data_IF_103862496835
#
_entry.id   IF_103862496835
#
_cell.length_a   1.000
_cell.length_b   1.000
_cell.length_c   1.000
_cell.angle_alpha   90.00
_cell.angle_beta   90.00
_cell.angle_gamma   90.00
#
_symmetry.space_group_name_H-M   'P 1'
#
loop_
_entity.id
_entity.type
_entity.pdbx_description
1 polymer ?
#
# COMPACT_ATOMS: atom_id res chain seq x y z
N UNK A 1 24.68 -31.86 11.80
CA UNK A 1 22.89 -31.47 11.81
C UNK A 1 22.47 -30.16 12.10
N UNK A 2 21.82 -29.43 10.58
CA UNK A 2 20.97 -28.23 11.10
C UNK A 2 20.17 -27.74 11.76
N UNK A 3 20.38 -26.93 12.46
CA UNK A 3 19.24 -26.39 13.32
C UNK A 3 18.35 -26.56 13.03
N UNK A 4 16.83 -26.17 13.19
CA UNK A 4 15.64 -25.94 12.52
C UNK A 4 15.58 -24.24 12.70
N UNK A 5 15.19 -24.05 11.43
CA UNK A 5 14.54 -22.85 11.19
C UNK A 5 14.24 -21.97 12.56
N UNK A 6 13.15 -22.08 12.84
CA UNK A 6 12.83 -21.66 14.50
C UNK A 6 12.96 -22.61 15.44
N UNK A 7 13.81 -22.10 16.30
CA UNK A 7 14.68 -22.79 17.51
C UNK A 7 13.06 -23.08 19.11
N UNK A 8 12.32 -21.83 18.54
CA UNK A 8 11.23 -22.02 19.86
C UNK A 8 9.75 -22.24 19.46
N UNK A 9 9.67 -22.53 18.21
CA UNK A 9 8.52 -23.33 17.11
C UNK A 9 8.80 -24.63 16.87
N UNK A 10 9.57 -25.36 16.23
CA UNK A 10 9.97 -26.43 15.79
C UNK A 10 10.91 -27.14 16.68
N UNK A 11 10.54 -28.46 16.24
CA UNK A 11 11.60 -29.52 16.69
C UNK A 11 11.90 -30.34 15.73
N UNK A 12 13.18 -31.06 16.03
CA UNK A 12 13.82 -31.82 14.83
C UNK A 12 13.15 -33.19 15.18
N UNK A 13 12.73 -33.96 14.23
CA UNK A 13 12.25 -35.41 14.36
C UNK A 13 12.22 -36.19 13.45
N UNK A 14 13.24 -37.07 13.93
CA UNK A 14 13.56 -38.29 13.15
C UNK A 14 12.28 -38.98 12.78
N UNK A 15 12.91 -39.56 11.27
CA UNK A 15 12.14 -40.04 10.61
C UNK A 15 12.68 -41.94 10.49
N UNK A 16 13.30 -41.95 11.28
CA UNK A 16 13.78 -43.27 10.84
C UNK A 16 15.30 -43.24 9.64
N UNK A 17 15.10 -42.51 8.65
CA UNK A 17 16.41 -42.10 7.77
C UNK A 17 17.19 -40.69 7.83
N UNK A 18 15.93 -39.44 8.09
CA UNK A 18 16.88 -38.22 8.46
C UNK A 18 16.08 -37.56 9.60
N UNK A 19 16.65 -36.33 9.79
CA UNK A 19 16.17 -35.25 10.83
C UNK A 19 15.22 -34.20 9.45
N UNK A 20 14.26 -34.24 10.27
CA UNK A 20 12.94 -33.30 9.66
C UNK A 20 12.86 -32.13 10.69
N UNK A 21 12.24 -31.00 9.94
CA UNK A 21 11.91 -30.25 11.33
C UNK A 21 10.19 -30.16 11.36
N UNK A 22 9.49 -30.34 12.84
CA UNK A 22 8.23 -30.34 12.44
C UNK A 22 7.82 -29.20 13.30
N UNK A 23 6.86 -28.53 13.44
CA UNK A 23 5.96 -27.79 14.36
C UNK A 23 6.16 -28.70 15.75
N UNK A 24 6.35 -27.71 16.97
CA UNK A 24 6.20 -28.37 18.36
C UNK A 24 5.03 -28.54 19.27
N UNK A 25 4.45 -29.51 18.68
CA UNK A 25 2.76 -29.70 19.33
C UNK A 25 3.27 -29.56 20.80
N UNK A 26 3.43 -29.82 21.25
CA UNK A 26 4.08 -30.00 22.79
C UNK A 26 4.22 -28.79 23.44
N UNK A 27 4.80 -27.47 22.72
CA UNK A 27 4.94 -26.15 22.93
C UNK A 27 3.85 -25.93 22.48
N UNK A 28 2.77 -25.92 22.08
CA UNK A 28 1.55 -25.24 21.44
C UNK A 28 1.48 -24.53 19.90
N UNK A 29 2.38 -25.17 18.93
CA UNK A 29 2.33 -24.92 17.86
C UNK A 29 2.10 -25.79 16.35
N UNK A 30 1.33 -25.10 16.29
CA UNK A 30 0.40 -26.09 14.66
C UNK A 30 1.37 -25.35 13.28
N UNK A 31 1.28 -26.48 12.27
CA UNK A 31 1.38 -25.83 11.45
C UNK A 31 0.39 -25.51 10.56
N UNK A 32 0.84 -24.46 9.91
CA UNK A 32 -0.07 -23.90 8.88
C UNK A 32 0.67 -23.12 7.65
N UNK A 33 0.35 -23.71 6.21
CA UNK A 33 0.93 -23.34 5.42
C UNK A 33 2.76 -23.60 5.17
N UNK A 34 3.10 -24.35 5.75
CA UNK A 34 4.66 -25.04 6.05
C UNK A 34 5.11 -23.21 7.14
N UNK A 35 4.39 -23.07 7.86
CA UNK A 35 5.19 -22.11 8.80
C UNK A 35 4.73 -22.45 10.52
N UNK A 36 5.08 -22.50 11.11
CA UNK A 36 4.45 -23.12 12.46
C UNK A 36 4.31 -21.89 13.54
N UNK A 37 3.33 -21.69 14.29
CA UNK A 37 2.75 -20.35 14.78
C UNK A 37 1.88 -20.86 15.87
N UNK A 38 1.41 -20.50 17.14
CA UNK A 38 0.96 -21.10 18.43
C UNK A 38 -0.59 -21.14 17.93
N UNK A 39 -0.72 -22.30 18.56
CA UNK A 39 -2.40 -22.65 18.17
C UNK A 39 -3.25 -21.90 19.03
N UNK A 40 -3.12 -21.23 19.89
CA UNK A 40 -3.60 -20.69 20.69
C UNK A 40 -4.21 -19.37 19.97
N UNK A 41 -3.11 -18.95 19.58
CA UNK A 41 -3.11 -17.20 18.87
C UNK A 41 -3.75 -17.75 17.43
N UNK A 42 -3.62 -18.64 16.82
CA UNK A 42 -4.13 -19.15 15.37
C UNK A 42 -5.95 -19.40 15.98
N UNK A 43 -6.20 -20.06 16.81
CA UNK A 43 -7.43 -20.39 17.27
C UNK A 43 -8.27 -19.06 17.72
N UNK A 44 -7.47 -17.97 18.24
CA UNK A 44 -8.27 -16.53 18.25
C UNK A 44 -8.06 -15.99 16.78
N UNK A 45 -7.19 -16.04 16.38
CA UNK A 45 -7.63 -15.06 14.80
C UNK A 45 -8.76 -15.58 13.69
N UNK A 46 -8.87 -16.78 13.85
CA UNK A 46 -10.23 -17.98 13.40
C UNK A 46 -11.16 -17.09 13.52
N UNK A 47 -11.39 -17.23 15.40
CA UNK A 47 -12.54 -16.92 15.67
C UNK A 47 -12.77 -16.01 15.34
N UNK A 48 -11.74 -14.60 15.25
CA UNK A 48 -12.30 -13.51 15.01
C UNK A 48 -12.49 -12.68 13.58
N UNK A 49 -11.51 -13.47 13.17
CA UNK A 49 -11.92 -12.98 11.50
C UNK A 49 -12.07 -14.42 10.39
N UNK A 50 -12.51 -15.76 10.76
CA UNK A 50 -12.61 -16.26 10.09
C UNK A 50 -11.35 -17.08 9.79
N UNK A 51 -11.66 -18.38 9.48
CA UNK A 51 -10.42 -19.78 8.91
C UNK A 51 -9.64 -19.74 8.16
N UNK A 52 -10.19 -18.92 7.26
CA UNK A 52 -9.58 -18.46 5.17
C UNK A 52 -10.35 -17.49 4.59
N UNK A 53 -9.40 -16.02 4.28
CA UNK A 53 -10.08 -15.65 3.16
C UNK A 53 -9.02 -15.66 2.34
N UNK A 54 -8.73 -16.10 1.03
CA UNK A 54 -7.89 -16.16 0.26
C UNK A 54 -8.76 -14.93 -1.31
N UNK A 55 -9.60 -14.69 -1.08
CA UNK A 55 -10.17 -13.75 -2.15
C UNK A 55 -9.67 -12.21 -1.86
N UNK A 56 -9.41 -11.53 -2.78
CA UNK A 56 -9.47 -10.32 -3.11
C UNK A 56 -10.35 -9.52 -4.42
N UNK A 57 -11.10 -8.17 -4.24
CA UNK A 57 -11.99 -7.78 -4.58
C UNK A 57 -11.04 -7.20 -6.15
N UNK A 58 -11.00 -7.30 -7.71
CA UNK A 58 -10.62 -6.28 -8.13
C UNK A 58 -12.19 -5.38 -8.46
N UNK A 59 -12.22 -4.01 -8.70
CA UNK A 59 -13.13 -3.51 -8.40
C UNK A 59 -12.91 -2.90 -10.03
N UNK A 60 -12.22 -2.67 -10.79
CA UNK A 60 -11.91 -2.49 -12.35
C UNK A 60 -11.27 -3.56 -13.24
N UNK A 61 -11.59 -4.51 -13.17
CA UNK A 61 -11.09 -5.48 -13.89
C UNK A 61 -11.56 -5.41 -15.72
N UNK A 62 -10.84 -5.14 -16.45
CA UNK A 62 -10.74 -4.92 -17.50
C UNK A 62 -10.60 -6.41 -18.21
N UNK A 63 -11.77 -6.73 -19.15
CA UNK A 63 -11.34 -8.42 -19.73
C UNK A 63 -10.95 -8.30 -20.47
N UNK A 64 -10.99 -9.04 -21.36
CA UNK A 64 -10.24 -9.03 -23.58
C UNK A 64 -11.09 -8.64 -23.92
N UNK A 65 -12.26 -8.47 -23.90
CA UNK A 65 -12.95 -7.42 -24.74
C UNK A 65 -13.57 -5.61 -24.73
N UNK A 66 -12.73 -5.90 -23.52
CA UNK A 66 -12.28 -3.68 -22.80
C UNK A 66 -13.52 -3.76 -22.38
N UNK A 67 -14.16 -4.57 -21.62
CA UNK A 67 -15.14 -4.40 -20.70
C UNK A 67 -14.66 -4.61 -19.00
N UNK A 68 -14.99 -3.29 -18.24
CA UNK A 68 -15.07 -2.40 -16.23
C UNK A 68 -15.92 -3.77 -16.23
N UNK A 69 -15.61 -4.73 -15.02
CA UNK A 69 -16.04 -5.36 -14.14
C UNK A 69 -15.87 -5.24 -13.20
N UNK A 70 -16.40 -5.43 -11.93
CA UNK A 70 -15.77 -6.10 -10.60
C UNK A 70 -15.87 -7.46 -10.31
N UNK A 71 -14.44 -7.79 -9.99
CA UNK A 71 -14.25 -9.47 -9.66
C UNK A 71 -13.60 -10.12 -8.52
N UNK A 72 -14.00 -10.87 -8.00
CA UNK A 72 -13.24 -11.58 -6.99
C UNK A 72 -12.44 -12.38 -7.01
N UNK A 73 -11.19 -12.45 -6.97
CA UNK A 73 -10.15 -13.91 -7.62
C UNK A 73 -9.21 -13.70 -6.26
N UNK A 74 -8.82 -15.36 -6.37
CA UNK A 74 -8.15 -16.50 -5.46
C UNK A 74 -6.66 -15.59 -5.55
N UNK A 75 -5.98 -15.69 -4.74
CA UNK A 75 -4.58 -14.93 -4.27
C UNK A 75 -3.95 -15.92 -3.52
N UNK A 76 -3.24 -16.18 -4.20
CA UNK A 76 -2.22 -17.03 -2.82
C UNK A 76 -1.41 -16.87 -2.28
N UNK A 77 -0.95 -15.45 -2.45
CA UNK A 77 -0.71 -14.73 -1.65
C UNK A 77 -1.54 -14.58 -0.21
N UNK A 78 -2.72 -14.39 -0.26
CA UNK A 78 -3.75 -14.59 0.75
C UNK A 78 -3.99 -15.68 1.38
N UNK A 79 -4.19 -16.79 0.60
CA UNK A 79 -4.63 -18.30 1.17
C UNK A 79 -3.60 -18.75 1.69
N UNK A 80 -1.86 -18.45 1.29
CA UNK A 80 -1.00 -19.55 2.04
C UNK A 80 -0.56 -18.34 3.20
N UNK A 81 -0.38 -17.07 3.60
CA UNK A 81 0.23 -16.02 4.07
C UNK A 81 -0.92 -15.50 5.46
N UNK A 82 -2.04 -15.42 5.09
CA UNK A 82 -3.29 -14.46 5.69
C UNK A 82 -2.88 -15.22 7.22
N UNK A 83 -3.48 -16.48 7.54
CA UNK A 83 -3.86 -16.84 9.34
C UNK A 83 -2.14 -16.74 9.71
N UNK A 84 -1.16 -17.41 8.61
CA UNK A 84 0.32 -17.18 9.72
C UNK A 84 0.79 -15.70 10.45
N UNK A 85 0.73 -15.06 9.38
CA UNK A 85 1.09 -13.57 9.49
C UNK A 85 0.09 -12.83 10.36
N UNK A 86 -1.34 -13.15 10.36
CA UNK A 86 -1.67 -12.29 11.22
C UNK A 86 -2.00 -12.86 12.52
N UNK A 87 -1.46 -14.20 12.85
CA UNK A 87 -0.85 -14.59 14.09
C UNK A 87 0.06 -14.31 14.45
N UNK A 88 1.30 -14.16 13.69
CA UNK A 88 2.66 -14.04 13.97
C UNK A 88 2.72 -12.55 14.55
N UNK A 89 2.07 -11.60 13.56
CA UNK A 89 1.68 -9.75 14.09
C UNK A 89 1.33 -10.35 16.02
N UNK A 90 0.13 -10.89 16.01
CA UNK A 90 -0.70 -10.87 16.96
C UNK A 90 0.29 -10.67 18.46
N UNK A 91 1.50 -11.81 17.67
CA UNK A 91 2.32 -12.08 18.90
C UNK A 91 3.62 -10.49 18.64
N UNK A 92 3.01 -10.15 18.16
CA UNK A 92 4.47 -8.19 18.04
C UNK A 92 5.22 -8.98 16.87
N UNK A 93 5.53 -9.33 16.16
CA UNK A 93 6.17 -10.09 14.90
C UNK A 93 5.65 -8.49 14.16
N UNK A 94 7.01 -7.69 13.98
CA UNK A 94 6.59 -6.74 13.34
C UNK A 94 7.03 -6.97 11.67
N UNK A 95 8.04 -7.66 11.55
CA UNK A 95 8.07 -7.73 10.11
C UNK A 95 6.59 -8.46 9.26
N UNK A 96 5.81 -9.28 10.19
CA UNK A 96 4.64 -10.09 10.29
C UNK A 96 3.50 -9.02 10.20
N UNK A 97 3.54 -8.06 11.25
CA UNK A 97 2.41 -6.93 11.04
C UNK A 97 2.93 -5.78 9.45
N UNK A 98 4.12 -5.28 9.11
CA UNK A 98 4.38 -5.16 8.31
C UNK A 98 3.69 -5.79 6.86
N UNK A 99 3.53 -6.89 6.67
CA UNK A 99 3.40 -7.82 5.82
C UNK A 99 1.96 -8.00 5.53
N UNK A 100 1.14 -8.00 6.84
CA UNK A 100 0.02 -8.10 7.27
C UNK A 100 -1.10 -6.36 6.37
N UNK A 101 -0.06 -5.05 6.67
CA UNK A 101 -0.15 -4.13 6.88
C UNK A 101 -0.30 -4.23 4.73
N UNK A 102 0.85 -4.59 4.19
CA UNK A 102 0.94 -4.74 2.88
C UNK A 102 -0.49 -5.52 2.43
N UNK A 103 -0.92 -6.33 2.67
CA UNK A 103 -1.87 -7.37 2.33
C UNK A 103 -3.35 -6.65 2.48
N UNK A 104 -3.49 -5.93 3.49
CA UNK A 104 -4.92 -4.73 3.39
C UNK A 104 -4.56 -3.66 2.28
N UNK A 105 -2.98 -3.16 1.59
CA UNK A 105 -3.08 -2.65 0.53
C UNK A 105 -3.21 -2.69 -0.46
N UNK A 106 -3.15 -4.49 -0.51
CA UNK A 106 -3.10 -5.24 -1.98
C UNK A 106 -5.02 -5.63 -1.42
N UNK A 107 -5.78 -5.16 -0.73
CA UNK A 107 -7.10 -5.66 -0.44
C UNK A 107 -7.66 -3.81 -1.02
N UNK A 108 -6.89 -3.34 -1.01
CA UNK A 108 -7.13 -2.02 -1.85
C UNK A 108 -8.05 -0.87 -0.29
N UNK A 109 -7.75 -1.22 1.25
CA UNK A 109 -8.09 -1.01 1.99
C UNK A 109 -9.72 -1.44 2.62
N UNK A 110 -9.90 -2.35 1.97
CA UNK A 110 -11.26 -2.91 1.85
C UNK A 110 -11.60 -3.40 3.59
N UNK A 111 -12.52 -2.56 3.82
CA UNK A 111 -13.50 -3.19 5.22
C UNK A 111 -13.55 -4.12 5.40
N UNK A 112 -13.75 -4.97 4.56
CA UNK A 112 -14.93 -5.93 4.21
C UNK A 112 -13.93 -7.55 4.43
N UNK A 113 -12.53 -7.24 3.85
CA UNK A 113 -11.74 -7.90 3.92
C UNK A 113 -10.97 -8.18 4.89
N UNK A 114 -10.59 -9.62 5.30
CA UNK A 114 -9.98 -10.30 6.24
C UNK A 114 -8.45 -9.51 7.08
N UNK A 115 -7.64 -9.27 5.85
CA UNK A 115 -6.20 -8.60 6.18
C UNK A 115 -6.34 -7.13 6.82
N UNK A 116 -7.62 -6.65 6.13
CA UNK A 116 -7.35 -5.13 6.85
C UNK A 116 -8.63 -5.18 8.04
N UNK A 117 -9.31 -5.76 8.12
CA UNK A 117 -10.23 -6.32 9.59
C UNK A 117 -8.89 -6.78 10.87
N UNK A 118 -8.17 -7.50 10.05
CA UNK A 118 -7.55 -8.14 11.06
C UNK A 118 -6.32 -7.46 11.37
N UNK A 119 -5.57 -5.95 10.36
CA UNK A 119 -5.14 -4.89 10.66
C UNK A 119 -5.45 -4.21 11.89
N UNK A 120 -6.91 -3.54 11.53
CA UNK A 120 -7.45 -2.24 12.12
C UNK A 120 -7.68 -2.75 13.43
N UNK A 121 -7.98 -4.00 13.57
CA UNK A 121 -8.54 -4.69 14.99
C UNK A 121 -7.43 -4.82 16.07
N UNK A 122 -5.58 -5.52 15.27
CA UNK A 122 -4.33 -5.32 16.22
C UNK A 122 -4.33 -4.39 16.34
N UNK A 123 -4.40 -3.46 15.43
CA UNK A 123 -4.00 -1.83 15.13
C UNK A 123 -4.40 -0.96 16.38
N UNK A 124 -5.66 -1.02 17.03
CA UNK A 124 -6.43 -0.35 18.30
C UNK A 124 -6.57 -1.19 19.52
N UNK A 125 -5.65 -2.43 19.21
CA UNK A 125 -5.51 -2.58 20.47
C UNK A 125 -4.78 -2.05 21.37
N UNK A 126 -4.82 -1.61 22.94
CA UNK A 126 -4.09 -1.08 23.88
C UNK A 126 -2.97 -1.21 23.88
N UNK A 127 -2.18 -2.32 23.91
CA UNK A 127 -0.87 -2.99 24.31
C UNK A 127 -0.02 -2.32 22.95
N UNK A 128 -0.91 -1.75 21.66
CA UNK A 128 -0.51 -1.05 20.87
C UNK A 128 -0.61 0.29 20.22
N UNK A 129 -1.40 0.60 21.35
CA UNK A 129 -1.42 2.80 21.69
C UNK A 129 -0.20 3.27 21.46
N UNK A 130 -0.29 4.36 20.52
CA UNK A 130 0.78 5.25 20.27
C UNK A 130 1.40 5.50 21.56
N UNK A 131 2.63 5.89 21.53
CA UNK A 131 3.42 6.51 22.48
C UNK A 131 2.85 7.76 21.85
N UNK A 132 1.86 8.28 22.56
CA UNK A 132 1.15 9.71 22.04
C UNK A 132 2.08 10.88 22.56
N UNK A 133 3.51 10.67 22.83
CA UNK A 133 4.32 12.57 22.60
C UNK A 133 4.43 12.97 21.59
N UNK A 134 3.09 12.63 20.46
CA UNK A 134 3.34 13.18 18.79
C UNK A 134 1.93 13.17 18.40
N UNK A 135 1.16 14.30 18.37
CA UNK A 135 -0.23 14.32 17.56
C UNK A 135 0.06 13.92 16.77
N UNK A 136 0.68 14.03 15.68
CA UNK A 136 1.31 13.68 14.39
C UNK A 136 1.19 11.68 14.21
N UNK A 137 1.30 11.53 15.71
CA UNK A 137 1.80 10.12 15.45
C UNK A 137 0.60 8.83 15.88
N UNK A 138 -0.20 8.69 14.28
CA UNK A 138 -0.93 7.73 14.66
C UNK A 138 -0.63 6.44 14.10
N UNK A 139 0.51 6.39 14.42
CA UNK A 139 1.34 4.98 14.05
C UNK A 139 1.11 4.00 15.20
N UNK A 140 0.54 2.48 14.98
CA UNK A 140 0.65 1.45 15.77
C UNK A 140 1.98 0.99 16.54
N UNK A 141 1.94 0.86 17.46
CA UNK A 141 3.29 0.37 18.08
C UNK A 141 3.52 -1.41 17.32
N UNK A 142 4.73 -1.27 17.10
CA UNK A 142 4.95 -2.35 15.95
C UNK A 142 4.42 -2.96 14.96
N UNK A 143 3.44 -1.58 14.13
CA UNK A 143 2.85 -2.08 13.22
C UNK A 143 3.06 -0.89 11.93
N UNK A 144 2.86 -1.00 10.98
CA UNK A 144 2.89 0.27 9.69
C UNK A 144 2.05 0.87 10.14
N UNK A 145 2.27 2.10 9.84
CA UNK A 145 1.38 3.26 10.09
C UNK A 145 0.72 3.32 8.51
N UNK A 146 -0.84 2.72 8.16
CA UNK A 146 -1.39 2.68 7.40
C UNK A 146 -2.49 3.87 7.01
N UNK A 147 -3.31 3.89 7.82
CA UNK A 147 -4.70 4.91 7.71
C UNK A 147 -4.26 6.16 8.66
N UNK A 148 -4.69 7.26 8.33
CA UNK A 148 -4.69 8.66 9.41
C UNK A 148 -6.32 8.32 10.02
N UNK A 149 -5.87 8.87 11.06
CA UNK A 149 -6.99 9.02 12.24
C UNK A 149 -7.43 7.66 13.12
N UNK A 150 -6.95 6.83 12.63
CA UNK A 150 -7.57 5.32 12.70
C UNK A 150 -7.25 5.08 14.25
N UNK A 151 -6.42 5.65 15.30
CA UNK A 151 -6.10 5.74 16.91
C UNK A 151 -6.12 7.06 17.16
N UNK A 152 -5.46 8.29 16.39
CA UNK A 152 -5.68 9.38 16.75
C UNK A 152 -7.05 10.36 16.47
N UNK A 153 -8.43 9.30 16.42
CA UNK A 153 -9.41 9.93 15.78
C UNK A 153 -9.45 11.43 14.87
N UNK A 154 -8.34 11.36 14.96
CA UNK A 154 -8.52 13.05 13.30
C UNK A 154 -9.36 13.05 12.31
N UNK A 155 -9.70 14.01 12.51
CA UNK A 155 -10.79 14.71 11.28
C UNK A 155 -10.01 14.31 9.82
N UNK A 156 -10.46 14.01 8.70
CA UNK A 156 -10.49 14.54 7.49
C UNK A 156 -9.85 16.00 6.93
N UNK A 157 -10.93 16.62 7.69
CA UNK A 157 -10.94 18.26 7.62
C UNK A 157 -9.10 18.66 8.44
N UNK A 158 -9.28 18.11 9.56
CA UNK A 158 -7.80 18.44 10.24
C UNK A 158 -6.95 18.03 9.40
N UNK A 159 -6.67 16.88 9.06
CA UNK A 159 -5.34 16.42 7.71
C UNK A 159 -5.35 17.46 6.75
N UNK A 160 -6.41 17.68 6.32
CA UNK A 160 -6.18 18.21 4.81
C UNK A 160 -5.99 19.68 5.24
N UNK A 161 -6.11 20.30 6.09
CA UNK A 161 -5.61 21.74 6.79
C UNK A 161 -4.33 21.81 7.07
N UNK A 162 -3.40 21.03 7.24
CA UNK A 162 -1.94 20.59 7.51
C UNK A 162 -1.15 21.55 7.12
N UNK A 163 -0.42 22.54 6.88
CA UNK A 163 0.27 22.87 6.62
C UNK A 163 1.61 22.45 6.52
N UNK A 164 2.72 22.43 5.53
CA UNK A 164 3.95 21.77 6.18
C UNK A 164 5.35 22.94 6.04
N UNK A 165 6.00 22.52 7.08
CA UNK A 165 7.27 23.76 7.31
C UNK A 165 7.77 23.26 5.69
N UNK A 166 7.47 24.06 4.34
CA UNK A 166 8.58 24.10 3.11
C UNK A 166 8.64 25.82 2.62
N UNK A 167 9.71 26.19 2.58
CA UNK A 167 10.08 27.81 2.27
C UNK A 167 9.58 27.42 0.93
N UNK A 168 8.67 28.13 -0.19
CA UNK A 168 8.13 28.53 -1.30
C UNK A 168 8.11 30.11 -2.05
N UNK A 169 9.81 30.40 -2.69
CA UNK A 169 9.16 31.45 -3.04
C UNK A 169 8.51 31.47 -4.32
N UNK A 170 7.20 31.76 -3.95
CA UNK A 170 6.44 31.47 -5.38
C UNK A 170 6.37 33.06 -5.94
N UNK A 171 6.88 34.30 -5.78
CA UNK A 171 6.84 35.53 -5.91
C UNK A 171 7.56 35.91 -7.47
N UNK A 172 8.67 35.17 -7.54
CA UNK A 172 9.68 35.08 -8.79
C UNK A 172 9.55 33.89 -9.48
N UNK A 173 9.99 34.04 -10.84
CA UNK A 173 10.25 32.56 -11.41
C UNK A 173 11.92 32.55 -11.25
N UNK A 174 12.07 31.12 -11.32
CA UNK A 174 11.60 29.99 -11.23
C UNK A 174 10.67 29.85 -10.34
N UNK A 175 9.45 28.90 -10.53
CA UNK A 175 8.59 28.51 -9.38
C UNK A 175 9.17 27.25 -8.77
N UNK A 176 9.28 27.16 -7.23
CA UNK A 176 9.86 26.23 -6.61
C UNK A 176 9.24 25.14 -6.83
N UNK A 177 10.02 24.06 -6.71
CA UNK A 177 10.24 23.06 -6.91
C UNK A 177 9.75 21.66 -5.74
N UNK A 178 8.43 21.16 -5.53
CA UNK A 178 8.25 20.52 -4.21
C UNK A 178 9.32 19.09 -4.68
N UNK A 179 9.79 18.58 -3.61
CA UNK A 179 10.48 17.45 -3.49
C UNK A 179 10.20 16.77 -3.01
N UNK A 180 9.58 15.13 -3.51
CA UNK A 180 9.03 14.02 -3.32
C UNK A 180 10.30 12.55 -2.66
N UNK A 181 9.81 12.03 -1.93
CA UNK A 181 10.77 10.74 -1.51
C UNK A 181 9.91 9.91 -1.60
N UNK A 182 10.13 8.32 -2.19
CA UNK A 182 8.60 7.15 -1.48
C UNK A 182 9.94 6.32 -0.60
N UNK A 183 9.36 6.01 0.42
CA UNK A 183 9.78 4.98 1.39
C UNK A 183 9.33 3.95 0.62
N UNK A 184 10.02 3.13 0.65
CA UNK A 184 9.67 1.37 -0.50
C UNK A 184 9.80 0.51 0.60
N UNK A 185 8.80 -0.52 0.50
CA UNK A 185 8.64 -1.70 0.89
C UNK A 185 8.28 -3.15 0.13
N UNK A 186 8.98 -4.33 0.77
CA UNK A 186 8.80 -5.47 -0.20
C UNK A 186 7.28 -6.07 0.48
N UNK A 187 6.71 -7.34 -0.64
CA UNK A 187 5.97 -7.77 -0.02
C UNK A 187 5.76 -8.57 1.52
N UNK A 188 6.99 -8.82 1.43
CA UNK A 188 6.95 -9.31 3.23
C UNK A 188 7.13 -8.58 4.34
N UNK A 189 7.02 -7.21 4.09
CA UNK A 189 7.28 -6.25 5.27
C UNK A 189 8.59 -5.74 5.07
N UNK A 190 9.47 -6.23 4.14
CA UNK A 190 10.81 -5.54 4.56
C UNK A 190 11.09 -4.12 3.93
N UNK A 191 11.64 -3.02 4.87
CA UNK A 191 11.76 -1.65 4.35
C UNK A 191 13.56 -1.60 3.24
N UNK A 192 13.12 -1.16 2.09
CA UNK A 192 14.08 -1.35 1.06
C UNK A 192 15.10 0.25 1.20
N UNK A 193 14.48 1.41 1.92
CA UNK A 193 15.04 2.46 2.18
C UNK A 193 13.82 3.52 1.81
N UNK A 194 14.18 4.84 1.89
CA UNK A 194 13.99 6.08 1.12
C UNK A 194 14.21 6.20 -0.73
N UNK A 195 13.70 6.74 -1.40
CA UNK A 195 14.21 6.59 -3.31
C UNK A 195 13.61 8.13 -3.09
N UNK A 196 14.37 8.98 -3.86
CA UNK A 196 13.83 10.24 -4.42
C UNK A 196 12.89 10.06 -5.24
N UNK A 197 11.65 10.14 -5.59
CA UNK A 197 10.78 10.83 -6.76
C UNK A 197 11.75 11.09 -8.28
N UNK A 198 11.51 10.67 -8.96
CA UNK A 198 12.10 11.22 -10.49
C UNK A 198 10.85 10.91 -11.35
N UNK A 199 11.06 9.36 -11.94
CA UNK A 199 10.02 9.38 -13.15
C UNK A 199 9.15 7.94 -12.35
N UNK A 200 8.80 7.47 -11.04
CA UNK A 200 8.14 5.90 -10.93
C UNK A 200 6.31 6.83 -10.95
N UNK A 201 6.63 7.67 -11.11
CA UNK A 201 4.81 8.00 -11.54
C UNK A 201 4.72 8.64 -12.95
N UNK A 202 5.35 8.65 -13.45
CA UNK A 202 5.66 9.02 -15.20
C UNK A 202 5.61 7.53 -15.73
N UNK A 203 4.92 6.77 -15.63
CA UNK A 203 4.82 5.67 -16.73
C UNK A 203 4.49 5.38 -18.20
N UNK A 204 3.82 7.16 -18.59
CA UNK A 204 3.91 7.68 -20.10
C UNK A 204 5.39 8.32 -20.38
N UNK A 205 5.68 8.28 -21.63
CA UNK A 205 6.97 9.25 -22.27
C UNK A 205 6.53 10.58 -22.19
N UNK A 206 7.42 11.27 -21.93
CA UNK A 206 7.52 12.86 -21.56
C UNK A 206 8.84 13.02 -21.87
N UNK A 207 8.80 14.28 -22.20
CA UNK A 207 9.91 15.72 -22.67
C UNK A 207 10.62 16.10 -20.83
N UNK A 208 11.41 15.67 -20.58
CA UNK A 208 12.41 15.74 -19.10
C UNK A 208 12.38 17.38 -18.74
N UNK A 209 11.92 18.60 -19.67
CA UNK A 209 12.12 19.77 -19.60
C UNK A 209 10.22 20.37 -18.51
N UNK A 210 9.75 19.34 -19.09
CA UNK A 210 8.04 19.43 -19.23
C UNK A 210 7.74 18.69 -18.02
N UNK A 211 8.41 17.24 -17.82
CA UNK A 211 7.93 16.12 -16.59
C UNK A 211 8.10 16.38 -15.88
N UNK A 212 8.59 17.68 -15.36
CA UNK A 212 8.61 17.81 -13.36
C UNK A 212 7.91 19.14 -13.22
N UNK A 213 7.58 19.15 -14.03
CA UNK A 213 6.47 20.56 -14.01
C UNK A 213 4.81 20.09 -12.81
N UNK A 214 4.79 19.30 -12.69
CA UNK A 214 3.62 18.58 -11.61
C UNK A 214 4.15 18.69 -10.49
N UNK A 215 5.58 19.13 -9.84
CA UNK A 215 5.81 19.07 -8.88
C UNK A 215 6.04 21.21 -8.39
N UNK A 216 5.59 21.69 -9.36
CA UNK A 216 5.57 22.99 -9.45
C UNK A 216 3.80 23.74 -8.44
N UNK A 217 3.88 24.25 -7.44
CA UNK A 217 2.58 24.85 -7.29
C UNK A 217 1.94 25.60 -8.04
N UNK A 218 0.96 25.63 -8.66
CA UNK A 218 0.14 26.54 -9.21
C UNK A 218 0.15 26.42 -10.87
N UNK A 219 1.03 24.90 -11.43
CA UNK A 219 1.60 24.59 -12.29
C UNK A 219 0.44 23.51 -13.00
N UNK A 220 -1.05 23.62 -13.60
CA UNK A 220 -1.66 22.18 -14.11
C UNK A 220 -0.39 21.58 -15.09
N UNK A 221 -0.21 19.92 -14.93
CA UNK A 221 0.10 19.40 -15.79
C UNK A 221 -0.93 18.24 -15.84
N UNK A 222 -1.11 17.53 -17.42
CA UNK A 222 -1.09 16.60 -17.59
C UNK A 222 -0.72 15.62 -18.34
N UNK A 223 -0.42 14.14 -18.16
CA UNK A 223 0.08 13.20 -18.37
C UNK A 223 -0.42 11.92 -19.06
N UNK A 224 -0.93 11.40 -19.84
CA UNK A 224 -1.77 10.20 -20.60
C UNK A 224 -1.28 9.82 -21.77
N UNK A 225 -1.53 8.36 -21.60
CA UNK A 225 -0.96 7.53 -22.43
C UNK A 225 -1.50 6.05 -22.75
N UNK A 226 -1.47 5.58 -23.84
CA UNK A 226 -1.72 4.13 -23.89
C UNK A 226 -0.45 3.41 -23.66
N UNK A 227 -0.11 2.50 -23.03
CA UNK A 227 0.88 1.55 -22.48
C UNK A 227 0.45 0.04 -23.58
N UNK A 228 1.58 -0.63 -24.02
CA UNK A 228 1.36 -2.04 -24.08
C UNK A 228 1.78 -3.27 -23.41
N UNK A 229 0.96 -3.77 -22.55
CA UNK A 229 1.61 -4.76 -20.91
C UNK A 229 2.11 -5.68 -21.41
N UNK A 230 2.21 -6.18 -22.73
CA UNK A 230 2.96 -7.54 -23.45
C UNK A 230 4.32 -7.05 -23.44
N UNK A 231 4.40 -5.74 -23.39
CA UNK A 231 5.93 -5.62 -23.78
C UNK A 231 6.54 -5.17 -22.31
N UNK A 232 5.68 -4.93 -21.56
CA UNK A 232 6.24 -4.81 -19.95
C UNK A 232 6.60 -6.18 -18.98
N UNK A 233 7.88 -6.05 -18.73
CA UNK A 233 8.29 -6.58 -17.08
C UNK A 233 7.60 -6.20 -16.12
N UNK A 234 7.01 -7.29 -15.28
CA UNK A 234 6.67 -6.94 -14.31
C UNK A 234 7.47 -7.23 -13.18
N UNK A 235 7.85 -5.89 -12.65
CA UNK A 235 8.58 -6.17 -11.16
C UNK A 235 8.16 -6.42 -9.87
N UNK A 236 8.45 -7.28 -8.99
CA UNK A 236 7.80 -8.11 -8.09
C UNK A 236 6.62 -6.75 -6.96
N UNK A 237 5.84 -7.01 -6.14
CA UNK A 237 5.19 -5.99 -6.03
C UNK A 237 5.64 -5.36 -5.10
N UNK A 238 5.75 -3.91 -5.00
CA UNK A 238 6.95 -2.96 -4.17
C UNK A 238 5.65 -2.15 -3.51
N UNK A 239 6.08 -1.74 -2.48
CA UNK A 239 4.83 -0.61 -1.76
C UNK A 239 5.32 0.41 -1.21
N UNK A 240 4.62 1.48 -1.60
CA UNK A 240 5.17 2.33 -1.09
C UNK A 240 4.61 3.69 -0.57
N UNK A 241 5.24 4.57 0.48
CA UNK A 241 4.79 5.57 1.11
C UNK A 241 5.29 7.03 0.23
N UNK A 242 4.55 7.88 0.16
CA UNK A 242 4.68 9.06 -0.25
C UNK A 242 5.24 10.09 0.46
N UNK A 243 6.18 10.84 0.69
CA UNK A 243 7.04 11.98 1.85
C UNK A 243 6.97 13.28 0.73
N UNK A 244 6.80 14.53 1.33
CA UNK A 244 7.65 15.68 1.11
C UNK A 244 8.76 16.26 1.59
N UNK A 245 9.81 16.82 1.25
CA UNK A 245 11.04 16.90 1.98
C UNK A 245 10.84 18.26 2.80
N UNK A 246 10.81 18.75 3.69
CA UNK A 246 10.57 19.92 4.75
C UNK A 246 12.02 20.84 4.44
N UNK A 247 11.25 22.09 4.92
CA UNK A 247 13.16 23.19 4.27
C UNK A 247 14.25 22.43 5.72
N UNK A 248 13.55 21.39 6.48
CA UNK A 248 14.59 20.96 7.76
C UNK A 248 15.18 19.82 7.16
N UNK A 249 14.78 19.50 5.96
CA UNK A 249 15.23 18.05 5.50
C UNK A 249 14.10 17.17 6.17
N UNK A 250 13.49 17.20 7.06
CA UNK A 250 12.71 16.44 7.74
C UNK A 250 11.59 15.75 6.54
N UNK A 251 10.95 14.43 6.89
CA UNK A 251 10.17 13.64 6.01
C UNK A 251 8.91 13.79 6.32
N UNK A 252 7.93 14.60 5.73
CA UNK A 252 6.56 14.94 5.80
C UNK A 252 5.61 13.73 5.24
N UNK A 253 4.81 13.29 5.74
CA UNK A 253 4.40 11.95 5.26
C UNK A 253 3.19 12.82 4.48
N UNK A 254 2.84 12.54 3.41
CA UNK A 254 1.64 12.69 2.60
C UNK A 254 0.40 11.73 2.53
N UNK A 255 -0.60 12.06 2.80
CA UNK A 255 -2.08 11.33 3.22
C UNK A 255 -2.67 11.29 1.58
N UNK A 256 -2.57 9.86 1.09
CA UNK A 256 -3.41 8.98 -0.12
C UNK A 256 -4.62 8.25 -0.01
N UNK A 257 -5.51 8.91 -1.17
CA UNK A 257 -6.86 8.42 -0.71
C UNK A 257 -6.65 7.25 -2.52
N UNK A 258 -7.38 6.01 -1.75
CA UNK A 258 -7.83 5.17 -3.01
C UNK A 258 -8.82 5.48 -3.50
N UNK A 259 -9.10 5.68 -4.56
CA UNK A 259 -10.34 5.54 -5.27
C UNK A 259 -11.11 4.44 -5.63
N UNK A 260 -12.24 3.90 -4.99
CA UNK A 260 -13.05 3.30 -5.30
C UNK A 260 -14.74 4.01 -5.20
N UNK A 261 -15.11 2.69 -5.76
CA UNK A 261 -16.66 3.34 -5.31
C UNK A 261 -17.42 3.63 -3.46
N UNK A 262 -16.61 2.42 -3.23
CA UNK A 262 -16.95 1.98 -1.38
C UNK A 262 -15.98 2.90 -0.77
N UNK A 263 -14.79 3.71 -0.98
CA UNK A 263 -13.63 4.64 -0.01
C UNK A 263 -14.01 6.09 -0.35
N UNK A 264 -13.50 6.15 -2.04
CA UNK A 264 -13.28 7.59 -2.46
C UNK A 264 -13.67 7.78 -3.35
N UNK A 265 -14.53 9.09 -3.72
CA UNK A 265 -14.55 9.34 -5.26
C UNK A 265 -13.57 9.97 -5.76
N UNK A 266 -13.46 10.24 -7.81
CA UNK A 266 -12.97 11.13 -8.31
C UNK A 266 -12.76 12.38 -7.94
N UNK A 267 -13.70 12.75 -7.44
CA UNK A 267 -14.03 14.21 -6.71
C UNK A 267 -12.99 14.75 -5.75
N UNK A 268 -12.44 15.62 -6.02
CA UNK A 268 -11.83 16.53 -5.23
C UNK A 268 -11.51 16.12 -3.52
N UNK A 269 -10.78 16.12 -2.85
CA UNK A 269 -10.64 15.83 -1.51
C UNK A 269 -11.73 16.68 -0.76
N UNK A 270 -12.38 15.59 0.56
CA UNK A 270 -13.71 16.31 0.94
C UNK A 270 -13.33 16.04 2.51
N UNK A 271 -13.96 16.82 3.41
CA UNK A 271 -13.90 16.64 4.80
C UNK A 271 -14.48 14.81 5.29
N UNK A 272 -14.97 14.12 4.63
CA UNK A 272 -15.82 12.93 4.49
C UNK A 272 -14.64 11.53 3.52
N UNK A 273 -13.46 11.91 2.96
CA UNK A 273 -12.21 11.23 2.62
C UNK A 273 -11.47 10.10 3.39
N UNK A 274 -11.69 9.07 2.74
CA UNK A 274 -10.83 8.82 3.52
C UNK A 274 -9.08 8.38 3.00
N UNK A 275 -8.10 8.73 4.59
CA UNK A 275 -6.77 8.96 4.12
C UNK A 275 -6.06 7.64 4.53
N UNK A 276 -5.03 7.15 3.78
CA UNK A 276 -4.07 6.32 3.73
C UNK A 276 -2.70 6.99 3.89
N UNK A 277 -1.38 6.29 4.36
CA UNK A 277 0.10 6.04 3.54
C UNK A 277 0.05 5.14 2.75
N UNK A 278 0.09 4.20 2.18
CA UNK A 278 0.69 3.00 1.32
C UNK A 278 0.40 2.84 0.27
N UNK A 279 0.57 2.36 -0.95
CA UNK A 279 -0.16 2.56 -2.04
C UNK A 279 1.07 1.51 -3.00
N UNK A 280 0.92 0.91 -4.34
CA UNK A 280 1.65 0.42 -5.29
C UNK A 280 1.72 0.75 -6.87
N UNK A 281 3.04 0.64 -7.05
CA UNK A 281 2.53 0.81 -8.56
C UNK A 281 3.00 0.15 -9.33
N UNK A 282 2.95 -1.11 -9.40
CA UNK A 282 2.63 -2.36 -9.77
C UNK A 282 2.28 -3.11 -8.88
N UNK A 283 1.51 -4.47 -8.99
CA UNK A 283 0.82 -5.25 -8.04
C UNK A 283 0.94 -6.46 -9.24
N UNK A 284 1.74 -7.60 -8.92
CA UNK A 284 1.72 -8.74 -9.80
C UNK A 284 1.73 -9.85 -8.80
N UNK A 285 1.47 -9.64 -7.88
CA UNK A 285 1.31 -10.07 -6.14
C UNK A 285 -0.33 -10.92 -5.98
N UNK A 286 -1.22 -9.87 -6.16
CA UNK A 286 -2.66 -10.37 -6.06
C UNK A 286 -3.03 -11.42 -6.74
N UNK A 287 -2.87 -11.37 -8.15
CA UNK A 287 -3.18 -11.94 -9.06
C UNK A 287 -2.92 -13.43 -9.42
N UNK A 288 -1.80 -14.01 -9.00
CA UNK A 288 -1.42 -15.28 -8.62
C UNK A 288 -1.87 -16.12 -8.23
N UNK A 289 -2.45 -17.26 -8.90
CA UNK A 289 -3.06 -18.27 -8.79
C UNK A 289 -2.24 -19.58 -9.04
N UNK A 290 -2.39 -20.61 -7.90
CA UNK A 290 -1.60 -21.75 -8.12
C UNK A 290 0.03 -21.50 -9.12
N UNK A 291 0.88 -20.58 -8.48
CA UNK A 291 1.93 -20.13 -8.89
C UNK A 291 2.22 -19.50 -10.15
N UNK A 292 0.84 -19.08 -10.94
CA UNK A 292 0.83 -18.28 -11.95
C UNK A 292 0.36 -17.19 -11.80
N UNK A 293 0.99 -16.27 -12.46
CA UNK A 293 0.13 -14.85 -12.54
C UNK A 293 -0.89 -14.65 -13.74
N UNK A 294 -2.19 -14.23 -13.06
CA UNK A 294 -3.55 -14.10 -14.02
C UNK A 294 -3.80 -12.60 -14.42
N UNK A 295 -3.91 -12.38 -13.14
CA UNK A 295 -4.12 -10.67 -13.13
C UNK A 295 -2.85 -9.60 -12.79
N UNK A 296 -3.08 -8.71 -13.21
CA UNK A 296 -2.43 -7.50 -12.89
C UNK A 296 -3.24 -6.45 -12.53
N UNK A 297 -2.47 -5.90 -11.15
CA UNK A 297 -3.44 -4.54 -10.69
C UNK A 297 -2.40 -3.28 -11.23
N UNK A 298 -2.72 -2.46 -11.50
CA UNK A 298 -1.83 -0.95 -11.60
C UNK A 298 -2.81 0.42 -11.80
N UNK A 299 -1.59 1.69 -11.25
CA UNK A 299 -2.56 2.92 -11.35
C UNK A 299 -2.91 3.44 -12.41
N UNK A 300 -4.17 3.01 -12.76
CA UNK A 300 -4.90 3.89 -14.13
C UNK A 300 -4.45 5.34 -14.14
N UNK A 301 -4.97 5.63 -12.84
CA UNK A 301 -4.62 7.39 -12.41
C UNK A 301 -3.99 7.74 -11.05
N UNK A 302 -2.88 8.82 -10.87
CA UNK A 302 -2.35 9.24 -10.21
C UNK A 302 -2.63 10.55 -10.11
N UNK A 303 -3.27 11.18 -9.29
CA UNK A 303 -3.57 12.86 -9.59
C UNK A 303 -3.08 13.11 -7.89
N UNK A 304 -2.32 13.86 -7.84
CA UNK A 304 -1.30 15.19 -6.46
C UNK A 304 -2.28 16.37 -6.27
N UNK A 305 -2.77 16.49 -5.85
CA UNK A 305 -3.75 18.01 -5.23
C UNK A 305 -2.73 18.54 -4.71
N UNK A 306 -2.51 19.85 -4.74
CA UNK A 306 -1.90 20.88 -4.56
C UNK A 306 -3.08 21.79 -4.06
N UNK A 307 -2.58 22.41 -3.08
CA UNK A 307 -3.81 24.03 -2.50
C UNK A 307 -2.66 24.51 -1.68
N UNK A 308 -2.84 25.83 -2.55
CA UNK A 308 -2.38 27.32 -2.09
C UNK A 308 -2.96 27.78 -0.64
N UNK A 309 -2.72 28.30 0.25
CA UNK A 309 -3.25 28.66 1.54
C UNK A 309 -3.65 30.12 1.02
N UNK A 310 -4.92 30.31 1.40
CA UNK A 310 -5.12 32.26 0.83
C UNK A 310 -4.65 32.44 1.86
N UNK A 311 -3.88 33.85 1.08
CA UNK A 311 -3.84 35.04 2.25
C UNK A 311 -2.31 34.29 2.45
N UNK A 312 -1.50 33.67 2.92
CA UNK A 312 -0.18 33.34 2.76
C UNK A 312 0.83 33.27 1.82
N UNK A 313 1.36 34.02 1.15
CA UNK A 313 2.58 34.22 0.26
C UNK A 313 3.31 32.59 0.78
N UNK A 314 3.38 31.83 -0.28
CA UNK A 314 4.56 30.28 -0.11
C UNK A 314 3.69 29.50 0.75
N UNK A 315 2.98 29.40 1.26
CA UNK A 315 2.36 28.23 2.32
C UNK A 315 1.26 27.37 1.17
N UNK A 316 1.45 25.98 1.48
CA UNK A 316 0.71 24.62 0.83
C UNK A 316 0.18 24.52 1.92
N UNK A 317 -1.34 23.49 1.47
CA UNK A 317 -1.93 22.85 2.60
C UNK A 317 -0.77 21.34 1.99
N UNK A 318 -0.54 20.45 3.55
CA UNK A 318 0.04 19.25 2.79
C UNK A 318 -0.80 18.58 1.17
N UNK A 319 0.04 18.25 0.29
CA UNK A 319 -0.11 17.60 -0.91
C UNK A 319 -1.41 16.59 -0.54
N UNK A 320 -2.26 15.79 -1.20
CA UNK A 320 -3.02 14.39 -1.22
C UNK A 320 -2.55 13.67 -2.52
N UNK A 321 -2.85 12.68 -2.53
CA UNK A 321 -2.40 11.92 -3.38
C UNK A 321 -3.48 10.92 -3.84
N UNK A 322 -4.05 11.01 -5.01
CA UNK A 322 -5.19 10.09 -5.25
C UNK A 322 -4.91 8.95 -6.29
N UNK A 323 -5.08 7.83 -6.07
CA UNK A 323 -4.91 6.49 -7.28
C UNK A 323 -5.82 6.02 -7.14
N UNK A 324 -6.11 5.75 -8.44
CA UNK A 324 -7.31 5.10 -9.20
C UNK A 324 -6.53 3.90 -9.84
N UNK A 325 -6.93 2.59 -9.45
CA UNK A 325 -6.46 1.81 -9.97
C UNK A 325 -7.32 0.79 -11.04
N UNK A 326 -6.45 0.28 -12.12
CA UNK A 326 -7.17 -0.65 -12.81
C UNK A 326 -6.02 -1.98 -12.89
N UNK A 327 -7.12 -2.95 -13.62
CA UNK A 327 -6.73 -4.50 -13.51
C UNK A 327 -6.52 -4.82 -14.59
N UNK A 328 -5.98 -5.98 -15.25
CA UNK A 328 -5.62 -6.77 -16.40
C UNK A 328 -5.69 -8.08 -16.39
N UNK A 329 -6.21 -9.36 -17.42
CA UNK A 329 -6.28 -10.20 -17.32
C UNK A 329 -4.70 -11.13 -18.01
N UNK A 330 -4.06 -11.19 -17.95
CA UNK A 330 -2.23 -11.54 -18.54
C UNK A 330 -2.52 -12.12 -19.49
N UNK A 331 -3.52 -12.76 -19.45
CA UNK A 331 -3.65 -14.03 -20.85
C UNK A 331 -4.42 -13.35 -22.07
N UNK A 332 -4.88 -12.40 -21.89
CA UNK A 332 -5.61 -11.25 -23.29
C UNK A 332 -4.29 -10.27 -23.48
N UNK A 333 -3.09 -9.99 -23.24
CA UNK A 333 -1.87 -9.53 -23.66
C UNK A 333 -1.76 -9.85 -25.10
N UNK A 334 -1.82 -8.56 -25.65
CA UNK A 334 -1.35 -9.26 -27.37
C UNK A 334 -0.44 -8.04 -27.85
N UNK A 335 0.08 -8.33 -29.57
CA UNK A 335 0.74 -7.12 -29.92
C UNK A 335 0.26 -6.06 -30.04
N UNK A 336 -1.37 -6.46 -30.08
CA UNK A 336 -2.04 -5.07 -30.07
C UNK A 336 -2.62 -3.91 -28.78
N UNK A 337 -2.28 -4.81 -28.05
CA UNK A 337 -3.01 -4.88 -26.78
C UNK A 337 -2.48 -2.82 -26.56
N UNK A 338 -3.24 -1.98 -25.93
CA UNK A 338 -3.52 -0.82 -25.84
C UNK A 338 -4.27 -0.34 -24.32
N UNK A 339 -3.44 -0.92 -23.48
CA UNK A 339 -3.55 -0.57 -22.17
C UNK A 339 -3.53 1.17 -21.77
N UNK A 340 -4.96 1.97 -21.18
CA UNK A 340 -4.96 3.09 -20.64
C UNK A 340 -4.18 3.38 -19.54
N UNK A 341 -2.75 4.12 -20.02
CA UNK A 341 -2.39 4.81 -18.29
C UNK A 341 -2.38 6.02 -18.09
N UNK A 342 -3.33 7.21 -17.62
CA UNK A 342 -3.11 8.31 -17.11
C UNK A 342 -2.10 8.45 -15.83
N UNK A 343 -0.93 9.29 -16.45
CA UNK A 343 -0.11 9.18 -15.19
C UNK A 343 0.14 11.04 -14.81
N UNK A 344 -0.46 11.40 -13.67
CA UNK A 344 -0.25 12.38 -13.43
C UNK A 344 -1.55 13.72 -14.13
N UNK A 345 -2.88 13.70 -13.73
CA UNK A 345 -3.52 14.35 -13.80
C UNK A 345 -3.34 15.03 -12.42
N UNK A 346 -2.75 16.68 -12.64
CA UNK A 346 -3.20 17.70 -11.77
C UNK A 346 -4.03 18.79 -12.48
N UNK A 347 -4.93 18.41 -11.78
CA UNK A 347 -6.58 19.61 -12.01
C UNK A 347 -7.00 19.80 -10.70
N UNK A 348 -6.90 21.60 -9.95
CA UNK A 348 -7.30 22.30 -10.69
C UNK A 348 -7.24 23.48 -9.47
N UNK A 349 -6.79 24.71 -9.62
CA UNK A 349 -7.03 26.05 -8.44
C UNK A 349 -7.68 26.17 -7.30
#
# INVERSE_FOLDING_TARGET
MTACPNTTAMIATFDGTSYTCSCSSLLGYTLVNGQCVSSNTLQNIQNTFGSTNSYVTLPDLIDGSGISQSVSVQSDVFQNNFLPIATRCQTGDIQACQFLGNMCVMAMYSSSNYACKAYTTLASLSSRAPILSDPFNDQPNGMPWLYWGLLSRETSQSIRKRIPTISLKITQPPLPILQFVLGVYTLNGTFLGFQNVTTQFQSCPFDYSYGLQWQQPGVGYNNSCTINLAKKSFDPTLFYEIFLIQSTGAYYPIPVRIITPSLNTEAAPTDQSSFFRRFTLVDSSVGVQNGVLKYIRFPKSIKIWINVVSGSAGSIYVPIVDVVYTSRIVASFSASDASIVSTVPVSDF
#
